data_IF_789552410475
#
_entry.id   IF_789552410475
#
_cell.length_a   1.000
_cell.length_b   1.000
_cell.length_c   1.000
_cell.angle_alpha   90.00
_cell.angle_beta   90.00
_cell.angle_gamma   90.00
#
_symmetry.space_group_name_H-M   'P 1'
#
loop_
_entity.id
_entity.type
_entity.pdbx_description
1 polymer ?
#
# COMPACT_ATOMS: atom_id res chain seq x y z
N UNK A 1 -3.98 4.13 -3.77
CA UNK A 1 -2.76 3.06 -4.21
C UNK A 1 -2.56 2.12 -3.28
N UNK A 2 -1.75 1.15 -3.48
CA UNK A 2 -1.32 -0.38 -2.83
C UNK A 2 -0.34 -0.36 -2.48
N UNK A 3 0.17 -0.79 -1.01
CA UNK A 3 1.89 -1.01 -0.81
C UNK A 3 1.58 -2.39 -0.95
N UNK A 4 2.69 -2.98 -1.42
CA UNK A 4 3.30 -4.78 -1.38
C UNK A 4 4.44 -4.78 -0.32
N UNK A 5 4.05 -5.52 0.56
CA UNK A 5 4.97 -5.54 1.77
C UNK A 5 5.95 -6.46 1.42
N UNK A 6 7.38 -6.32 1.66
CA UNK A 6 8.04 -7.50 1.20
C UNK A 6 8.87 -7.70 2.63
N UNK A 7 8.01 -8.73 3.62
CA UNK A 7 8.30 -8.88 5.01
C UNK A 7 9.91 -9.24 5.19
N UNK A 8 10.34 -9.92 4.25
CA UNK A 8 11.25 -10.80 3.92
C UNK A 8 12.62 -10.00 4.24
N UNK A 9 12.25 -8.56 3.96
CA UNK A 9 13.56 -7.86 3.31
C UNK A 9 13.19 -6.55 4.59
N UNK A 10 12.52 -6.66 5.68
CA UNK A 10 12.22 -5.81 6.74
C UNK A 10 13.79 -6.37 7.63
N UNK A 11 13.80 -5.22 8.49
CA UNK A 11 14.50 -4.78 9.86
C UNK A 11 14.73 -3.97 10.81
N UNK A 12 13.50 -4.08 10.78
CA UNK A 12 12.85 -3.41 11.99
C UNK A 12 13.46 -1.54 12.40
N UNK A 13 14.07 -1.13 10.79
CA UNK A 13 14.12 0.76 11.44
C UNK A 13 13.21 1.48 11.48
N UNK A 14 11.52 0.85 11.59
CA UNK A 14 10.48 1.90 11.92
C UNK A 14 10.21 2.95 11.36
N UNK A 15 11.21 3.13 10.16
CA UNK A 15 10.99 4.48 9.24
C UNK A 15 10.20 5.11 8.33
N UNK A 16 9.05 3.77 7.95
CA UNK A 16 7.75 4.19 7.28
C UNK A 16 6.52 4.19 8.65
N UNK A 17 6.75 3.58 9.35
CA UNK A 17 5.75 3.70 10.46
C UNK A 17 6.11 5.31 11.14
N UNK A 18 7.46 6.31 10.96
CA UNK A 18 7.84 7.52 11.48
C UNK A 18 7.04 8.38 10.76
N UNK A 19 6.93 7.81 9.40
CA UNK A 19 6.37 9.08 8.37
C UNK A 19 4.58 8.86 8.15
N UNK A 20 4.16 7.60 8.60
CA UNK A 20 3.05 7.69 8.41
C UNK A 20 2.26 6.47 9.32
N UNK A 21 2.18 6.86 10.50
CA UNK A 21 1.76 5.75 11.84
C UNK A 21 0.30 5.30 11.56
N UNK A 22 -0.95 5.80 10.91
CA UNK A 22 -2.06 5.50 10.26
C UNK A 22 -1.89 5.03 9.36
N UNK A 23 -0.92 4.42 7.99
CA UNK A 23 -0.51 3.74 7.30
C UNK A 23 0.29 2.24 7.67
N UNK A 24 1.38 2.32 8.01
CA UNK A 24 2.00 1.38 8.25
C UNK A 24 1.76 0.85 9.79
N UNK A 25 1.75 -0.37 10.18
CA UNK A 25 1.22 -0.89 11.44
C UNK A 25 2.66 -2.18 11.65
N UNK A 26 3.19 -1.54 12.57
CA UNK A 26 3.96 -2.75 13.25
C UNK A 26 3.86 -3.07 14.21
N UNK A 27 4.67 -4.48 14.54
CA UNK A 27 5.00 -5.08 15.70
C UNK A 27 6.03 -4.52 16.82
N UNK A 28 5.74 -5.27 17.64
CA UNK A 28 6.62 -4.61 19.10
C UNK A 28 7.99 -4.84 19.20
N UNK A 29 9.03 -5.23 17.74
CA UNK A 29 9.72 -5.49 17.49
C UNK A 29 10.24 -4.48 15.91
N UNK A 30 9.29 -3.74 15.93
CA UNK A 30 9.78 -2.61 15.30
C UNK A 30 9.35 -3.23 13.53
N UNK A 31 8.98 -4.05 13.60
CA UNK A 31 8.83 -4.91 11.66
C UNK A 31 7.51 -4.84 11.48
N UNK A 32 7.83 -4.46 10.47
CA UNK A 32 6.22 -4.24 9.50
C UNK A 32 4.92 -5.76 9.73
N UNK A 33 3.66 -5.65 9.53
CA UNK A 33 3.22 -6.38 9.95
C UNK A 33 3.39 -7.07 8.26
N UNK A 34 3.09 -8.60 8.29
CA UNK A 34 3.11 -9.22 6.67
C UNK A 34 1.41 -8.55 6.37
N UNK A 35 1.47 -8.49 5.05
CA UNK A 35 0.34 -8.32 4.41
C UNK A 35 0.05 -6.85 3.36
N UNK A 36 -0.36 -6.96 2.01
CA UNK A 36 -0.44 -5.51 1.31
C UNK A 36 -1.28 -4.56 2.08
N UNK A 37 -0.90 -3.36 1.69
CA UNK A 37 -1.30 -2.31 2.02
C UNK A 37 -2.21 -1.49 1.27
N UNK A 38 -3.38 -1.48 1.22
CA UNK A 38 -4.55 -0.75 0.36
C UNK A 38 -4.39 0.72 1.14
N UNK A 39 -4.26 1.73 0.64
CA UNK A 39 -3.87 3.15 0.77
C UNK A 39 -4.99 4.25 0.54
N UNK A 40 -5.50 4.30 1.12
CA UNK A 40 -6.43 6.10 0.84
C UNK A 40 -6.31 6.95 0.34
N UNK A 41 -6.50 7.27 -0.98
CA UNK A 41 -6.44 8.30 -1.54
C UNK A 41 -5.52 9.69 -0.76
N UNK A 42 -6.13 10.33 0.36
CA UNK A 42 -5.52 11.38 1.45
C UNK A 42 -4.50 10.93 2.04
N UNK A 43 -3.93 9.70 1.78
CA UNK A 43 -2.65 9.22 3.18
C UNK A 43 -2.11 8.67 1.52
N UNK A 44 -1.98 8.97 0.41
CA UNK A 44 -0.79 8.21 -0.35
C UNK A 44 0.48 8.83 -0.49
N UNK A 45 0.22 10.33 -0.38
CA UNK A 45 1.49 11.22 -0.35
C UNK A 45 2.56 10.61 0.70
N UNK A 46 1.34 10.48 2.19
CA UNK A 46 2.47 10.51 2.95
C UNK A 46 2.84 8.57 3.11
N UNK A 47 2.53 7.89 2.72
CA UNK A 47 2.61 6.13 2.34
C UNK A 47 3.49 6.12 1.28
N UNK A 48 3.43 7.06 0.49
CA UNK A 48 4.48 7.35 -0.37
C UNK A 48 6.22 7.66 0.05
N UNK A 49 6.01 8.63 0.89
CA UNK A 49 7.42 9.07 1.85
C UNK A 49 7.42 7.99 2.48
N UNK A 50 6.89 7.27 3.29
CA UNK A 50 7.40 6.18 4.28
C UNK A 50 7.61 5.22 3.36
N UNK A 51 6.65 4.90 2.49
CA UNK A 51 7.78 3.35 1.37
C UNK A 51 8.98 3.37 0.93
N UNK A 52 9.04 5.31 0.41
CA UNK A 52 10.38 5.11 0.05
C UNK A 52 11.65 5.81 0.86
N UNK A 53 11.55 5.66 2.48
CA UNK A 53 11.96 6.40 3.58
C UNK A 53 12.66 4.95 4.09
N UNK A 54 12.39 3.49 3.39
CA UNK A 54 13.04 2.45 3.50
C UNK A 54 14.00 2.17 2.99
N UNK A 55 15.18 1.89 3.96
CA UNK A 55 16.51 1.41 3.20
C UNK A 55 16.58 0.60 2.79
N UNK A 56 16.35 -0.72 3.15
CA UNK A 56 15.59 -1.91 2.36
C UNK A 56 15.18 -2.00 1.32
N UNK A 57 14.22 -1.06 0.94
CA UNK A 57 13.36 -1.41 -0.38
C UNK A 57 12.40 -2.44 0.15
N UNK A 58 11.91 -2.68 1.50
CA UNK A 58 10.53 -3.66 1.82
C UNK A 58 9.53 -3.20 1.30
N UNK A 59 9.19 -2.29 1.00
CA UNK A 59 7.89 -1.72 0.45
C UNK A 59 7.82 -1.28 -1.10
N UNK A 60 7.00 -1.88 -1.54
CA UNK A 60 7.11 -1.52 -3.66
C UNK A 60 5.27 -1.18 -3.15
N UNK A 61 5.47 0.05 -4.04
CA UNK A 61 4.16 1.22 -4.41
C UNK A 61 3.72 0.44 -5.61
N UNK A 62 2.67 -0.26 -5.48
CA UNK A 62 1.52 -0.39 -6.60
C UNK A 62 0.52 0.52 -7.14
N UNK A 63 0.78 1.50 -8.30
CA UNK A 63 -0.15 2.47 -8.52
C UNK A 63 -0.91 2.12 -9.37
N UNK A 64 -1.03 0.41 -10.00
CA UNK A 64 -1.64 0.27 -10.92
C UNK A 64 -3.62 -0.46 -10.39
N UNK A 65 -3.24 -0.21 -9.46
CA UNK A 65 -4.27 -1.06 -8.18
C UNK A 65 -5.53 -0.04 -8.87
N UNK A 66 -5.44 0.57 -8.57
CA UNK A 66 -6.76 1.94 -8.25
C UNK A 66 -7.07 1.74 -9.98
N UNK A 67 -6.22 2.18 -11.11
CA UNK A 67 -6.68 2.01 -12.57
C UNK A 67 -6.92 1.09 -13.07
N UNK A 68 -7.01 0.03 -12.27
CA UNK A 68 -7.92 -1.71 -12.58
C UNK A 68 -8.92 -1.93 -11.89
N UNK A 69 -8.78 -1.54 -10.53
CA UNK A 69 -10.52 -1.33 -10.33
C UNK A 69 -11.47 -0.22 -10.76
N UNK A 70 -11.06 0.79 -10.96
CA UNK A 70 -11.86 1.72 -11.24
C UNK A 70 -12.79 0.90 -13.25
N UNK A 71 -11.48 0.71 -13.95
CA UNK A 71 -11.95 -0.30 -15.23
C UNK A 71 -13.05 -1.52 -14.71
N UNK A 72 -12.70 -1.86 -14.01
CA UNK A 72 -13.79 -3.60 -13.59
C UNK A 72 -14.69 -2.67 -13.36
N UNK A 73 -14.97 -1.82 -12.76
CA UNK A 73 -16.42 -0.98 -12.09
C UNK A 73 -16.89 -0.82 -12.86
N UNK A 74 -16.49 0.05 -13.72
CA UNK A 74 -16.98 0.59 -14.91
C UNK A 74 -17.44 -0.23 -16.28
N UNK A 75 -16.66 -1.42 -15.99
CA UNK A 75 -17.26 -2.31 -17.07
C UNK A 75 -17.99 -3.40 -16.63
N UNK A 76 -18.17 -3.74 -14.74
CA UNK A 76 -19.95 -4.08 -14.65
C UNK A 76 -21.02 -3.42 -14.74
N UNK A 77 -21.03 -1.84 -14.84
CA UNK A 77 -21.86 -0.58 -14.91
C UNK A 77 -22.52 -0.95 -16.31
N UNK A 78 -21.54 -0.93 -17.13
CA UNK A 78 -21.95 -1.33 -18.37
C UNK A 78 -22.41 -2.27 -19.36
N UNK A 79 -21.70 -3.63 -18.33
CA UNK A 79 -22.45 -5.11 -18.49
C UNK A 79 -23.98 -5.83 -18.03
N UNK A 80 -24.73 -4.85 -18.29
CA UNK A 80 -26.14 -4.91 -18.15
C UNK A 80 -26.80 -5.16 -19.57
N UNK A 81 -26.33 -6.63 -20.11
CA UNK A 81 -26.83 -6.93 -21.49
C UNK A 81 -28.19 -6.72 -21.23
N UNK A 82 -28.96 -5.93 -22.18
CA UNK A 82 -31.14 -6.25 -22.14
C UNK A 82 -30.98 -7.77 -22.04
N UNK A 83 -31.93 -8.32 -21.13
CA UNK A 83 -32.98 -9.60 -21.73
C UNK A 83 -33.63 -8.60 -22.57
#
# INVERSE_FOLDING_TARGET
>A
MRIIVHNDKCQGHARCWAHAPDVFKLDDEGYILPGDIEVAERDELLATRGARSCPERALEIDRAFDALLDRFLFNQACGGFNT
#
